data_IF_568719426127
#
_entry.id   IF_568719426127
#
_cell.length_a   1.000
_cell.length_b   1.000
_cell.length_c   1.000
_cell.angle_alpha   90.00
_cell.angle_beta   90.00
_cell.angle_gamma   90.00
#
_symmetry.space_group_name_H-M   'P 1'
#
loop_
_entity.id
_entity.type
_entity.pdbx_description
1 polymer ?
#
# COMPACT_ATOMS: atom_id res chain seq x y z
N UNK A 1 60.27 -1.82 28.93
CA UNK A 1 61.70 -2.75 28.89
C UNK A 1 61.21 -3.85 29.46
N UNK A 2 61.34 -5.17 28.58
CA UNK A 2 61.13 -6.30 28.78
C UNK A 2 59.99 -6.93 29.21
N UNK A 3 59.28 -8.02 28.51
CA UNK A 3 58.59 -8.87 28.24
C UNK A 3 58.75 -9.73 29.32
N UNK A 4 57.49 -10.46 30.12
CA UNK A 4 58.17 -11.88 29.95
C UNK A 4 56.54 -13.03 29.57
N UNK A 5 56.42 -13.58 28.84
CA UNK A 5 55.26 -14.72 28.47
C UNK A 5 55.09 -15.84 30.12
N UNK A 6 53.80 -15.99 30.02
CA UNK A 6 53.49 -17.39 30.90
C UNK A 6 52.23 -17.94 30.52
N UNK A 7 52.75 -19.30 29.59
CA UNK A 7 51.59 -20.17 29.22
C UNK A 7 51.60 -21.31 30.50
N UNK A 8 50.46 -22.37 29.95
CA UNK A 8 50.18 -23.14 30.94
C UNK A 8 48.64 -23.08 32.06
N UNK A 9 47.59 -23.73 31.56
CA UNK A 9 46.76 -25.01 31.10
C UNK A 9 45.91 -25.48 32.02
N UNK A 10 45.32 -26.65 31.26
CA UNK A 10 43.72 -27.16 31.75
C UNK A 10 42.59 -26.64 31.05
N UNK A 11 41.43 -27.36 30.73
CA UNK A 11 40.88 -29.02 30.91
C UNK A 11 40.14 -28.93 30.21
N UNK A 12 40.51 -29.82 29.08
CA UNK A 12 39.53 -30.57 28.31
C UNK A 12 38.84 -32.09 29.11
N UNK A 13 38.04 -31.80 29.19
CA UNK A 13 37.22 -33.08 30.23
C UNK A 13 36.55 -33.96 28.89
N UNK A 14 36.43 -34.94 28.79
CA UNK A 14 35.58 -35.64 27.71
C UNK A 14 34.58 -36.21 29.03
N UNK A 15 33.80 -36.46 28.19
CA UNK A 15 32.35 -37.35 28.53
C UNK A 15 31.04 -36.41 28.30
N UNK A 16 29.98 -37.51 27.81
CA UNK A 16 29.79 -38.33 27.26
C UNK A 16 28.75 -38.48 26.24
N UNK A 17 28.96 -39.67 25.23
CA UNK A 17 28.06 -39.93 24.37
C UNK A 17 26.89 -40.55 25.11
N UNK A 18 25.31 -40.31 24.76
CA UNK A 18 24.32 -40.72 25.02
C UNK A 18 23.36 -40.75 23.62
N UNK A 19 23.11 -41.87 22.98
CA UNK A 19 21.86 -42.14 22.39
C UNK A 19 20.94 -41.85 22.60
N UNK A 20 20.34 -40.39 21.70
CA UNK A 20 18.76 -40.31 22.13
C UNK A 20 18.67 -40.73 20.43
N UNK A 21 17.67 -41.92 20.03
CA UNK A 21 17.10 -41.67 18.64
C UNK A 21 15.83 -40.88 18.06
N UNK A 22 16.24 -39.48 17.68
CA UNK A 22 15.54 -38.20 17.15
C UNK A 22 15.81 -39.12 15.62
N UNK A 23 14.64 -38.69 14.68
CA UNK A 23 15.11 -38.97 13.24
C UNK A 23 15.05 -37.15 13.24
N UNK A 24 16.38 -36.70 13.27
CA UNK A 24 16.73 -35.17 12.98
C UNK A 24 16.90 -35.20 11.38
N UNK A 25 16.02 -35.23 11.00
CA UNK A 25 16.20 -35.15 9.57
C UNK A 25 16.97 -33.08 9.33
N UNK A 26 18.15 -33.07 9.63
CA UNK A 26 18.47 -31.85 9.26
C UNK A 26 17.58 -31.55 8.12
N UNK A 27 16.82 -30.17 8.34
CA UNK A 27 16.46 -29.72 6.97
C UNK A 27 17.46 -29.52 6.26
N UNK A 28 17.93 -29.11 5.36
CA UNK A 28 19.24 -28.24 4.57
C UNK A 28 18.44 -26.83 4.45
N UNK A 29 19.26 -26.29 5.42
CA UNK A 29 18.91 -24.85 5.06
C UNK A 29 18.71 -24.25 3.50
N UNK A 30 18.30 -24.24 3.04
CA UNK A 30 18.36 -23.99 1.79
C UNK A 30 18.83 -22.61 1.70
N UNK A 31 20.29 -22.61 0.51
CA UNK A 31 21.17 -21.51 0.63
C UNK A 31 20.11 -20.75 -0.25
N UNK A 32 19.95 -19.87 -0.52
CA UNK A 32 19.29 -18.41 -1.24
C UNK A 32 20.74 -18.35 -2.49
N UNK A 33 20.06 -18.44 -3.71
CA UNK A 33 20.64 -17.76 -4.90
C UNK A 33 21.29 -16.19 -5.01
N UNK A 34 22.18 -15.68 -5.49
CA UNK A 34 22.16 -14.09 -5.46
C UNK A 34 21.53 -13.55 -5.78
N UNK A 35 20.49 -13.92 -6.78
CA UNK A 35 19.41 -13.06 -7.22
C UNK A 35 18.32 -13.00 -6.39
N UNK A 36 18.01 -14.02 -5.23
CA UNK A 36 17.31 -14.27 -4.35
C UNK A 36 17.28 -13.42 -3.03
N UNK A 37 18.95 -13.09 -2.84
CA UNK A 37 19.56 -12.65 -1.99
C UNK A 37 19.65 -10.91 -1.91
N UNK A 38 19.75 -10.38 -3.57
CA UNK A 38 19.50 -9.41 -3.92
C UNK A 38 18.13 -8.92 -3.90
N UNK A 39 17.34 -9.82 -4.21
CA UNK A 39 15.76 -9.09 -4.28
C UNK A 39 15.43 -9.02 -2.69
N UNK A 40 15.68 -9.79 -1.94
CA UNK A 40 15.22 -9.91 -0.29
C UNK A 40 16.02 -8.82 0.08
N UNK A 41 17.22 -8.35 0.13
CA UNK A 41 18.09 -7.25 0.56
C UNK A 41 17.20 -5.99 0.41
N UNK A 42 16.77 -5.73 -0.85
CA UNK A 42 16.06 -4.37 -1.26
C UNK A 42 14.91 -4.31 -0.79
N UNK A 43 14.11 -5.81 -1.28
CA UNK A 43 12.78 -5.69 -0.77
C UNK A 43 12.37 -5.81 1.18
N UNK A 44 12.93 -6.28 1.84
CA UNK A 44 12.95 -6.22 3.44
C UNK A 44 13.55 -5.06 3.62
N UNK A 45 14.51 -4.46 3.51
CA UNK A 45 15.05 -3.18 3.35
C UNK A 45 13.93 -1.79 3.73
N UNK A 46 13.14 -1.72 2.86
CA UNK A 46 12.14 -0.76 2.61
C UNK A 46 10.97 -1.57 2.59
N UNK A 47 10.24 -2.57 2.82
CA UNK A 47 9.04 -3.18 3.22
C UNK A 47 9.13 -4.69 3.84
N UNK A 48 9.77 -5.00 5.35
CA UNK A 48 9.95 -6.07 5.83
C UNK A 48 8.44 -6.54 6.32
N UNK A 49 7.21 -6.13 5.94
CA UNK A 49 6.32 -6.27 6.47
C UNK A 49 5.21 -5.49 5.71
N UNK A 50 4.21 -6.27 4.78
CA UNK A 50 3.11 -5.97 3.90
C UNK A 50 2.23 -6.19 4.31
N UNK A 51 0.93 -5.14 4.76
CA UNK A 51 -0.62 -5.91 5.05
C UNK A 51 -1.15 -5.61 3.30
N UNK A 52 -1.68 -6.30 2.55
CA UNK A 52 -2.11 -6.38 1.59
C UNK A 52 -3.63 -6.74 1.61
N UNK A 53 -5.07 -6.37 1.36
CA UNK A 53 -6.30 -6.70 1.07
C UNK A 53 -6.51 -7.25 0.08
N UNK A 54 -7.25 -8.66 0.66
CA UNK A 54 -7.74 -9.10 -0.83
C UNK A 54 -8.66 -8.36 -1.79
N UNK A 55 -8.59 -8.60 -3.18
CA UNK A 55 -9.90 -7.77 -3.85
C UNK A 55 -9.79 -8.80 -4.92
N UNK A 56 -10.94 -9.57 -4.95
CA UNK A 56 -10.90 -10.79 -5.65
C UNK A 56 -11.97 -10.38 -6.50
N UNK A 57 -12.51 -9.53 -7.36
CA UNK A 57 -13.11 -9.27 -8.34
C UNK A 57 -13.46 -9.99 -10.02
N UNK A 58 -12.44 -11.64 -9.51
CA UNK A 58 -12.21 -12.40 -10.39
C UNK A 58 -12.52 -13.70 -9.55
N UNK A 59 -12.35 -14.11 -8.47
CA UNK A 59 -13.10 -15.18 -7.99
C UNK A 59 -13.05 -16.51 -8.42
N UNK A 60 -12.60 -17.39 -8.78
CA UNK A 60 -13.30 -18.65 -9.33
C UNK A 60 -14.08 -19.24 -8.23
N UNK A 61 -15.42 -20.64 -8.40
CA UNK A 61 -15.92 -21.14 -7.41
C UNK A 61 -14.76 -22.37 -6.55
N UNK A 62 -14.52 -22.21 -5.77
CA UNK A 62 -13.41 -23.34 -5.10
C UNK A 62 -12.35 -22.73 -4.79
N UNK A 63 -12.06 -21.69 -4.70
CA UNK A 63 -10.76 -20.35 -3.89
C UNK A 63 -10.55 -20.60 -2.94
N UNK A 64 -9.20 -20.79 -2.67
CA UNK A 64 -8.65 -20.58 -1.09
C UNK A 64 -9.04 -19.46 -0.07
N UNK A 65 -9.38 -18.30 -0.82
CA UNK A 65 -10.26 -17.15 -0.25
C UNK A 65 -10.63 -16.51 -0.61
N UNK A 66 -11.55 -15.84 0.37
CA UNK A 66 -13.22 -15.45 -0.23
C UNK A 66 -13.07 -13.44 -0.61
N UNK A 67 -14.20 -13.45 -0.69
CA UNK A 67 -14.32 -12.04 -1.52
C UNK A 67 -13.66 -11.20 0.07
N UNK A 68 -12.98 -10.02 -0.21
CA UNK A 68 -12.72 -8.67 0.09
C UNK A 68 -11.84 -9.48 1.57
N UNK A 69 -11.25 -10.87 1.66
CA UNK A 69 -10.73 -11.25 2.75
C UNK A 69 -9.21 -10.25 3.27
N UNK A 70 -9.05 -9.66 4.54
CA UNK A 70 -7.67 -9.04 4.58
C UNK A 70 -6.70 -9.97 5.08
N UNK A 71 -5.54 -10.06 4.64
CA UNK A 71 -4.81 -10.76 4.95
C UNK A 71 -3.07 -10.10 4.92
N UNK A 72 -2.42 -10.72 5.72
CA UNK A 72 -1.01 -9.55 5.94
C UNK A 72 0.36 -10.94 5.02
N UNK A 73 0.75 -10.30 4.14
CA UNK A 73 1.92 -10.93 3.61
C UNK A 73 3.11 -10.39 4.76
N UNK A 74 4.15 -11.47 5.45
CA UNK A 74 5.31 -11.32 6.29
C UNK A 74 6.43 -12.12 4.97
N UNK A 75 7.18 -10.97 4.68
CA UNK A 75 8.64 -12.06 3.72
C UNK A 75 9.53 -12.02 4.99
N UNK A 76 10.41 -12.49 5.19
CA UNK A 76 11.64 -13.52 6.20
C UNK A 76 12.84 -12.88 5.39
N UNK A 77 13.74 -12.68 5.85
CA UNK A 77 15.12 -12.76 5.12
C UNK A 77 15.55 -13.91 4.74
N UNK A 78 15.13 -15.13 5.18
CA UNK A 78 15.17 -16.19 4.35
C UNK A 78 14.58 -16.54 3.36
N UNK A 79 13.84 -15.78 2.59
CA UNK A 79 13.35 -15.55 1.39
C UNK A 79 11.68 -16.76 1.78
N UNK A 80 11.27 -16.52 3.00
CA UNK A 80 10.09 -17.53 3.14
C UNK A 80 8.81 -16.41 3.26
N UNK A 81 7.70 -16.86 2.92
CA UNK A 81 6.53 -16.00 2.95
C UNK A 81 5.68 -16.74 3.82
N UNK A 82 5.16 -15.71 4.56
CA UNK A 82 3.84 -16.18 5.81
C UNK A 82 3.15 -15.23 5.47
N UNK A 83 1.85 -15.72 5.64
CA UNK A 83 0.55 -15.55 4.94
C UNK A 83 -0.64 -15.61 6.16
N UNK A 84 -0.82 -14.87 6.76
CA UNK A 84 -1.61 -14.44 7.85
C UNK A 84 -3.40 -14.33 7.11
N UNK A 85 -4.03 -15.11 7.43
CA UNK A 85 -5.47 -15.33 6.89
C UNK A 85 -6.69 -14.65 7.57
N UNK A 86 -6.12 -14.05 8.56
CA UNK A 86 -7.22 -13.23 9.74
C UNK A 86 -6.28 -12.82 10.27
N UNK A 87 -5.67 -10.93 10.26
CA UNK A 87 -4.86 -10.94 10.80
C UNK A 87 -4.72 -10.06 12.14
N UNK A 88 -6.68 -9.98 12.11
CA UNK A 88 -7.30 -8.87 13.50
C UNK A 88 -7.39 -10.46 14.86
N UNK A 89 -7.11 -11.75 14.50
CA UNK A 89 -7.02 -12.81 15.19
C UNK A 89 -5.92 -12.80 16.11
N UNK A 90 -4.44 -12.73 15.36
CA UNK A 90 -3.47 -13.00 15.76
C UNK A 90 -3.42 -13.72 16.60
N UNK A 91 -3.63 -15.42 16.19
CA UNK A 91 -3.79 -16.46 16.43
C UNK A 91 -2.70 -17.73 16.45
N UNK A 92 -1.52 -16.82 15.46
CA UNK A 92 -0.64 -17.21 14.84
C UNK A 92 -0.38 -18.51 14.09
N UNK A 93 -1.53 -18.74 13.17
CA UNK A 93 -2.08 -19.89 12.06
C UNK A 93 -1.63 -19.73 10.47
N UNK A 94 -0.25 -19.10 10.64
CA UNK A 94 0.05 -18.27 9.23
C UNK A 94 0.69 -19.39 8.63
N UNK A 95 0.40 -19.45 7.23
CA UNK A 95 0.59 -19.86 6.60
C UNK A 95 2.06 -20.02 5.91
N UNK A 96 3.04 -20.58 5.88
CA UNK A 96 4.10 -20.46 5.71
C UNK A 96 4.26 -21.32 4.77
N UNK A 97 5.24 -20.79 3.61
CA UNK A 97 5.49 -20.94 2.16
C UNK A 97 7.07 -21.29 1.81
N UNK A 98 7.75 -22.24 1.77
CA UNK A 98 9.02 -21.96 1.62
C UNK A 98 9.40 -21.08 0.75
N UNK A 99 11.28 -21.13 0.46
CA UNK A 99 11.87 -20.04 -0.64
C UNK A 99 11.38 -20.03 -2.28
N UNK A 100 10.94 -18.90 -2.41
CA UNK A 100 10.56 -18.46 -3.91
C UNK A 100 11.38 -18.65 -5.12
N UNK A 101 10.76 -18.90 -6.50
CA UNK A 101 11.76 -19.01 -7.23
C UNK A 101 11.13 -17.63 -8.08
N UNK A 102 12.23 -17.61 -8.95
CA UNK A 102 12.27 -16.11 -9.91
C UNK A 102 11.80 -16.82 -11.24
N UNK A 103 10.42 -16.29 -11.75
CA UNK A 103 10.44 -16.34 -12.89
C UNK A 103 10.15 -15.22 -13.67
N UNK A 104 11.09 -14.65 -14.79
CA UNK A 104 11.18 -13.55 -15.52
C UNK A 104 11.00 -12.59 -14.36
N UNK A 105 10.01 -11.80 -14.49
CA UNK A 105 10.28 -10.38 -13.55
C UNK A 105 9.28 -10.93 -12.25
N UNK A 106 8.57 -12.41 -11.98
CA UNK A 106 7.83 -12.46 -10.99
C UNK A 106 8.25 -13.67 -9.80
N UNK A 107 8.13 -13.39 -8.94
CA UNK A 107 8.26 -14.54 -7.89
C UNK A 107 7.63 -14.76 -6.84
N UNK A 108 7.80 -15.98 -6.78
CA UNK A 108 6.82 -17.43 -7.11
C UNK A 108 7.01 -18.01 -5.98
N UNK A 109 6.38 -18.84 -4.80
CA UNK A 109 5.80 -19.37 -3.98
C UNK A 109 5.02 -20.34 -4.09
N UNK A 110 5.53 -21.55 -3.51
CA UNK A 110 4.38 -22.91 -3.93
C UNK A 110 4.08 -23.15 -2.44
N UNK A 111 2.54 -23.42 -2.72
CA UNK A 111 2.30 -24.39 -1.51
C UNK A 111 1.84 -25.77 -1.95
N UNK A 112 2.60 -26.69 -1.78
CA UNK A 112 2.73 -28.16 -2.08
C UNK A 112 1.37 -29.22 -1.46
N UNK A 113 0.97 -28.34 -0.55
CA UNK A 113 -0.16 -29.33 0.24
C UNK A 113 -1.40 -29.57 -0.14
N UNK A 114 -1.88 -27.51 -0.58
CA UNK A 114 -2.91 -27.03 -0.92
C UNK A 114 -3.20 -27.22 -2.37
N UNK A 115 -1.95 -26.96 -3.55
CA UNK A 115 -1.83 -27.31 -4.82
C UNK A 115 -2.33 -25.81 -5.04
N UNK A 116 -1.47 -24.89 -4.53
CA UNK A 116 -1.12 -23.40 -5.04
C UNK A 116 0.32 -22.97 -5.55
N UNK A 117 -0.06 -22.05 -6.01
CA UNK A 117 1.24 -20.96 -6.24
C UNK A 117 0.73 -19.62 -5.96
N UNK A 118 2.00 -19.02 -5.58
CA UNK A 118 1.60 -17.45 -5.21
C UNK A 118 2.55 -16.67 -6.37
N UNK A 119 2.14 -15.57 -7.26
CA UNK A 119 3.11 -15.29 -8.30
C UNK A 119 3.48 -13.82 -7.83
N UNK A 120 4.40 -13.15 -7.41
CA UNK A 120 4.49 -11.83 -6.87
C UNK A 120 4.70 -11.28 -8.19
N UNK A 121 4.07 -10.13 -8.69
CA UNK A 121 5.30 -9.31 -9.17
C UNK A 121 5.27 -7.57 -8.55
N UNK A 122 6.10 -6.56 -8.64
CA UNK A 122 6.54 -5.50 -8.30
C UNK A 122 5.90 -4.04 -9.06
N UNK A 123 5.85 -3.30 -8.71
CA UNK A 123 6.31 -2.06 -9.07
C UNK A 123 7.56 -1.67 -8.98
N UNK A 124 7.84 -0.42 -9.87
CA UNK A 124 9.07 0.38 -10.26
C UNK A 124 9.62 0.47 -8.59
N UNK A 125 9.08 1.15 -7.78
CA UNK A 125 9.81 1.25 -6.68
C UNK A 125 9.55 0.26 -5.65
N UNK A 126 9.55 -1.05 -6.37
CA UNK A 126 10.01 -2.22 -5.34
C UNK A 126 8.34 -2.56 -4.17
N UNK A 127 7.39 -1.93 -4.37
CA UNK A 127 6.26 -1.86 -3.88
C UNK A 127 5.31 -3.36 -4.23
N UNK A 128 4.61 -4.28 -3.58
CA UNK A 128 3.30 -4.98 -4.74
C UNK A 128 2.72 -4.62 -5.41
N UNK A 129 2.90 -5.26 -6.36
CA UNK A 129 1.66 -4.81 -7.62
C UNK A 129 0.55 -5.52 -7.70
N UNK A 130 0.71 -6.81 -7.83
CA UNK A 130 0.02 -7.94 -7.88
C UNK A 130 0.56 -9.04 -7.42
N UNK A 131 -0.24 -10.01 -6.81
CA UNK A 131 0.34 -10.95 -6.98
C UNK A 131 -1.08 -12.83 -7.31
N UNK A 132 -0.44 -13.16 -8.07
CA UNK A 132 -1.77 -13.91 -8.92
C UNK A 132 -1.81 -15.66 -7.81
N UNK A 133 -2.60 -16.01 -7.20
CA UNK A 133 -3.41 -17.33 -6.96
C UNK A 133 -3.43 -18.17 -7.96
N UNK A 134 -2.76 -18.93 -8.04
CA UNK A 134 -2.92 -20.08 -9.19
C UNK A 134 -2.89 -21.72 -8.73
N UNK A 135 -3.54 -22.52 -9.26
CA UNK A 135 -3.93 -23.63 -8.94
C UNK A 135 -2.33 -24.44 -9.69
N UNK A 136 -1.21 -25.01 -8.99
CA UNK A 136 -0.35 -25.34 -9.65
C UNK A 136 -0.37 -26.71 -10.46
N UNK A 137 -1.32 -27.54 -10.07
CA UNK A 137 -0.91 -28.41 -10.98
C UNK A 137 -1.83 -28.18 -12.63
N UNK A 138 -2.68 -26.98 -12.79
CA UNK A 138 -3.33 -26.90 -13.84
C UNK A 138 -2.92 -25.13 -14.39
N UNK A 139 -2.26 -24.62 -13.98
CA UNK A 139 -2.01 -23.19 -13.76
C UNK A 139 -3.20 -22.47 -14.36
N UNK A 140 -4.16 -22.80 -13.70
CA UNK A 140 -5.86 -22.14 -13.28
C UNK A 140 -5.32 -20.99 -12.17
N UNK A 141 -5.86 -20.02 -12.67
CA UNK A 141 -5.89 -18.44 -11.93
C UNK A 141 -7.36 -18.47 -11.01
N UNK A 142 -7.02 -18.37 -9.49
CA UNK A 142 -8.00 -18.35 -8.92
C UNK A 142 -8.20 -17.01 -8.01
N UNK A 143 -7.21 -16.31 -8.15
CA UNK A 143 -6.99 -15.34 -7.71
C UNK A 143 -6.56 -13.98 -8.02
N UNK A 144 -6.39 -13.12 -7.88
CA UNK A 144 -4.76 -11.87 -8.52
C UNK A 144 -5.57 -10.65 -6.99
N UNK A 145 -4.29 -11.09 -6.29
CA UNK A 145 -4.22 -10.07 -5.14
C UNK A 145 -4.17 -8.68 -5.59
N UNK A 146 -4.61 -7.56 -5.63
CA UNK A 146 -3.86 -6.63 -5.74
C UNK A 146 -3.49 -5.84 -4.08
N UNK A 147 -2.92 -4.85 -4.16
CA UNK A 147 -2.67 -3.92 -3.21
C UNK A 147 -4.32 -3.44 -3.18
N UNK A 148 -4.87 -3.45 -1.74
CA UNK A 148 -6.49 -3.03 -1.40
C UNK A 148 -5.56 -2.19 -0.76
N UNK A 149 -5.77 -0.61 -1.34
CA UNK A 149 -5.34 0.46 -0.79
C UNK A 149 -6.11 0.41 1.12
N UNK A 150 -5.28 0.57 1.70
CA UNK A 150 -6.37 0.31 3.19
C UNK A 150 -6.76 1.44 3.37
N UNK A 151 -7.33 1.99 2.67
CA UNK A 151 -8.48 3.46 2.74
C UNK A 151 -9.31 3.27 1.59
N UNK A 152 -9.23 2.77 0.65
CA UNK A 152 -10.29 2.29 -0.63
C UNK A 152 -11.67 1.28 -0.15
N UNK A 153 -12.42 1.69 0.59
CA UNK A 153 -13.89 1.12 0.50
C UNK A 153 -13.80 0.47 -0.95
N UNK A 154 -14.40 -0.69 -1.01
CA UNK A 154 -14.13 -1.84 -2.19
C UNK A 154 -14.74 -0.53 -3.48
N UNK A 155 -13.48 -1.61 -4.33
CA UNK A 155 -13.61 -1.14 -5.74
C UNK A 155 -14.44 -1.96 -6.43
N UNK A 156 -15.86 -1.51 -6.42
CA UNK A 156 -16.72 -1.42 -7.51
C UNK A 156 -15.87 0.17 -8.22
N UNK A 157 -15.89 0.57 -9.10
CA UNK A 157 -15.96 1.99 -9.41
C UNK A 157 -17.29 2.52 -8.70
N UNK A 158 -16.33 3.27 -7.75
CA UNK A 158 -17.68 4.29 -6.67
C UNK A 158 -17.69 5.31 -8.07
N UNK A 159 -18.72 5.53 -8.78
CA UNK A 159 -19.31 6.62 -9.51
C UNK A 159 -19.68 7.69 -8.97
N UNK A 160 -19.21 8.24 -8.06
CA UNK A 160 -19.76 9.15 -7.20
C UNK A 160 -18.61 9.79 -6.50
N UNK A 161 -18.83 11.08 -5.96
CA UNK A 161 -17.56 11.81 -5.12
C UNK A 161 -17.28 11.39 -4.22
N UNK A 162 -16.41 11.58 -3.60
CA UNK A 162 -15.70 11.04 -2.38
C UNK A 162 -14.47 11.32 -1.60
N UNK A 163 -14.11 11.45 -0.66
CA UNK A 163 -12.62 11.55 -0.14
C UNK A 163 -12.56 11.28 1.75
N UNK A 164 -11.39 11.34 1.88
CA UNK A 164 -11.15 10.88 3.43
C UNK A 164 -9.70 11.20 3.94
N UNK A 165 -9.49 11.40 5.42
CA UNK A 165 -8.08 11.52 5.36
C UNK A 165 -7.59 10.41 6.30
N UNK A 166 -6.93 9.77 5.93
CA UNK A 166 -5.93 8.10 6.61
C UNK A 166 -6.29 8.00 7.64
N UNK A 167 -6.13 8.84 8.58
CA UNK A 167 -6.15 9.32 10.40
C UNK A 167 -7.46 8.82 10.84
N UNK A 168 -8.52 9.31 10.32
CA UNK A 168 -9.87 8.58 10.50
C UNK A 168 -10.75 8.32 9.87
N UNK A 169 -10.52 7.88 8.59
CA UNK A 169 -11.42 6.92 7.35
C UNK A 169 -12.95 8.05 7.51
N UNK A 170 -12.94 8.84 7.96
CA UNK A 170 -14.28 9.31 7.65
C UNK A 170 -14.64 9.98 6.33
N UNK A 171 -15.53 9.14 5.50
CA UNK A 171 -15.83 9.61 4.25
C UNK A 171 -16.77 10.71 4.09
N UNK A 172 -16.15 11.56 3.21
CA UNK A 172 -16.77 12.75 3.06
C UNK A 172 -17.67 12.91 1.97
N UNK A 173 -18.49 13.42 1.83
CA UNK A 173 -19.27 13.34 0.35
C UNK A 173 -19.61 15.08 -0.02
N UNK A 174 -19.03 15.30 -1.41
CA UNK A 174 -19.47 16.65 -1.85
C UNK A 174 -20.81 16.73 -1.74
N UNK A 175 -21.69 17.65 -1.11
CA UNK A 175 -23.00 18.40 -0.87
C UNK A 175 -23.08 19.48 -2.17
N UNK A 176 -22.40 20.26 -2.06
CA UNK A 176 -22.50 21.34 -3.33
C UNK A 176 -21.13 21.38 -3.96
N UNK A 177 -21.43 21.83 -4.95
CA UNK A 177 -19.94 22.41 -5.81
C UNK A 177 -20.04 23.93 -6.09
N UNK A 178 -19.70 24.70 -5.78
CA UNK A 178 -19.32 26.30 -6.33
C UNK A 178 -18.96 26.02 -7.54
N UNK A 179 -19.93 26.89 -8.68
CA UNK A 179 -19.28 27.00 -9.85
C UNK A 179 -17.94 27.16 -10.51
N UNK A 180 -17.55 26.17 -10.63
CA UNK A 180 -15.68 26.21 -10.73
C UNK A 180 -15.61 28.12 -11.23
N UNK A 181 -14.62 28.37 -10.60
CA UNK A 181 -13.93 29.56 -11.18
C UNK A 181 -12.75 29.04 -12.03
N UNK A 182 -12.96 30.12 -13.38
CA UNK A 182 -11.35 29.35 -14.14
C UNK A 182 -10.71 29.13 -13.31
N UNK A 183 -9.83 29.11 -12.27
CA UNK A 183 -9.04 28.13 -11.64
C UNK A 183 -8.96 28.09 -10.15
N UNK A 184 -10.45 27.82 -9.66
CA UNK A 184 -11.09 27.31 -8.01
C UNK A 184 -12.26 26.15 -8.43
N UNK A 185 -11.58 25.46 -7.67
CA UNK A 185 -12.89 24.13 -7.82
C UNK A 185 -12.72 24.44 -5.54
N UNK A 186 -14.19 25.14 -5.47
CA UNK A 186 -14.29 24.58 -4.30
C UNK A 186 -15.90 23.75 -4.03
N UNK A 187 -15.67 23.20 -2.93
CA UNK A 187 -16.50 21.78 -2.51
C UNK A 187 -17.09 22.22 -0.92
N UNK A 188 -18.39 22.16 -0.78
CA UNK A 188 -19.03 21.72 0.58
C UNK A 188 -19.06 20.26 0.93
N UNK A 189 -18.14 20.10 1.92
CA UNK A 189 -18.23 18.24 2.17
C UNK A 189 -19.26 18.16 3.58
N UNK A 190 -20.49 17.08 3.49
CA UNK A 190 -21.16 16.73 4.60
C UNK A 190 -21.86 15.15 4.14
N UNK A 191 -21.60 14.31 5.04
CA UNK A 191 -21.40 13.90 6.18
C UNK A 191 -19.64 14.18 6.09
N UNK A 192 -19.38 14.86 7.13
CA UNK A 192 -17.21 14.85 7.41
C UNK A 192 -17.61 15.27 8.97
N UNK A 193 -16.37 15.37 9.66
CA UNK A 193 -15.98 15.27 10.79
C UNK A 193 -17.02 16.58 11.20
N UNK A 194 -16.93 17.83 10.34
CA UNK A 194 -17.56 18.88 11.07
C UNK A 194 -18.47 19.46 9.53
N UNK A 195 -19.66 20.48 10.34
CA UNK A 195 -20.60 20.50 9.36
C UNK A 195 -20.24 21.73 8.60
N UNK A 196 -19.04 22.62 9.24
CA UNK A 196 -18.32 23.36 7.75
C UNK A 196 -17.39 23.09 7.42
N UNK A 197 -17.21 22.04 6.89
CA UNK A 197 -15.98 20.74 6.08
C UNK A 197 -16.03 21.53 4.61
N UNK A 198 -14.92 21.73 4.07
CA UNK A 198 -14.71 22.04 3.00
C UNK A 198 -13.65 21.59 2.12
N UNK A 199 -13.54 21.11 0.69
CA UNK A 199 -12.33 21.37 0.52
C UNK A 199 -12.41 22.40 -1.13
N UNK A 200 -11.07 22.85 -1.21
CA UNK A 200 -10.55 23.38 -2.19
C UNK A 200 -9.16 22.85 -2.79
N UNK A 201 -9.54 23.35 -4.46
CA UNK A 201 -8.30 23.34 -5.18
C UNK A 201 -7.99 24.83 -5.80
N UNK A 202 -6.93 25.07 -5.52
CA UNK A 202 -6.14 26.46 -6.51
C UNK A 202 -5.32 25.59 -7.62
N UNK A 203 -5.47 26.33 -8.82
CA UNK A 203 -5.09 26.10 -9.94
C UNK A 203 -4.13 27.34 -10.43
N UNK A 204 -3.56 27.46 -11.98
CA UNK A 204 -3.46 28.45 -12.60
C UNK A 204 -3.95 29.79 -12.55
N UNK A 205 -3.81 30.72 -11.67
CA UNK A 205 -4.83 31.74 -12.18
C UNK A 205 -5.41 32.58 -12.80
N UNK A 206 -6.82 32.55 -13.44
CA UNK A 206 -7.40 32.73 -15.05
C UNK A 206 -7.16 31.96 -16.03
N UNK A 207 -6.61 30.54 -15.44
CA UNK A 207 -6.54 29.45 -16.61
C UNK A 207 -7.13 28.18 -16.54
N UNK A 208 -8.13 28.06 -17.94
CA UNK A 208 -9.07 27.36 -17.97
C UNK A 208 -7.83 25.89 -17.06
N UNK A 209 -8.94 25.08 -16.43
CA UNK A 209 -8.06 23.93 -15.44
C UNK A 209 -8.26 22.87 -16.69
N UNK A 210 -7.22 22.27 -17.57
CA UNK A 210 -7.26 21.42 -18.61
C UNK A 210 -6.55 19.70 -18.09
N UNK A 211 -7.23 18.97 -18.41
CA UNK A 211 -7.05 17.46 -18.18
C UNK A 211 -5.71 17.08 -18.42
N UNK A 212 -4.86 16.09 -17.31
CA UNK A 212 -3.34 15.82 -16.92
C UNK A 212 -3.17 15.76 -15.41
N UNK A 213 -2.05 15.40 -15.27
CA UNK A 213 -1.30 15.32 -13.83
C UNK A 213 -0.83 16.85 -13.22
N UNK A 214 -1.59 17.55 -12.41
CA UNK A 214 -0.87 18.20 -11.74
C UNK A 214 -0.21 17.98 -9.96
N UNK A 215 1.22 18.50 -10.09
CA UNK A 215 2.02 18.47 -8.49
C UNK A 215 1.77 19.32 -7.68
N UNK A 216 1.15 18.87 -6.53
CA UNK A 216 0.75 19.50 -5.24
C UNK A 216 1.91 20.32 -5.11
N UNK A 217 1.51 21.98 -4.98
CA UNK A 217 2.84 22.73 -4.64
C UNK A 217 2.12 23.03 -2.84
N UNK A 218 3.05 22.38 -2.00
CA UNK A 218 3.23 23.02 -1.21
C UNK A 218 3.26 24.58 -0.56
N UNK A 219 2.29 24.52 0.31
CA UNK A 219 1.57 25.64 0.65
C UNK A 219 0.69 25.56 2.22
N UNK A 220 1.28 26.71 3.35
CA UNK A 220 0.58 27.02 4.64
C UNK A 220 -0.42 27.98 4.38
N UNK A 221 -0.43 28.72 2.88
CA UNK A 221 -1.38 29.74 2.70
C UNK A 221 -2.43 29.17 2.54
N UNK A 222 -3.80 30.34 2.11
CA UNK A 222 -4.80 29.99 1.39
C UNK A 222 -5.03 31.10 0.24
N UNK A 223 -5.64 30.87 -0.87
CA UNK A 223 -5.29 31.48 -2.56
C UNK A 223 -4.07 31.67 -3.12
N UNK A 224 -3.17 30.46 -2.78
CA UNK A 224 -1.98 30.51 -3.61
C UNK A 224 -2.51 30.23 -5.15
N UNK A 225 -1.60 30.87 -6.09
CA UNK A 225 -0.93 30.85 -7.45
C UNK A 225 -0.06 29.76 -7.64
N UNK A 226 -0.28 28.41 -7.82
CA UNK A 226 0.66 27.44 -8.23
C UNK A 226 1.64 27.64 -9.06
N UNK A 227 0.79 28.23 -10.70
CA UNK A 227 1.59 27.73 -12.43
C UNK A 227 1.08 26.99 -12.57
N UNK A 228 1.80 26.85 -13.81
CA UNK A 228 1.37 26.20 -15.10
C UNK A 228 1.54 23.99 -14.00
N UNK A 229 0.90 23.43 -14.51
CA UNK A 229 0.87 22.15 -14.07
C UNK A 229 0.95 21.71 -12.51
N UNK A 230 0.77 22.61 -11.67
CA UNK A 230 0.96 22.81 -10.37
C UNK A 230 -0.51 23.16 -9.58
N UNK A 231 -0.94 22.78 -8.76
CA UNK A 231 -2.19 22.98 -7.86
C UNK A 231 -1.64 23.37 -6.06
N UNK A 232 -2.53 23.84 -5.43
CA UNK A 232 -2.36 23.49 -4.27
C UNK A 232 -3.89 23.03 -4.13
N UNK A 233 -3.93 22.37 -2.92
CA UNK A 233 -5.38 21.92 -2.06
C UNK A 233 -5.54 22.11 -0.29
N UNK A 234 -6.58 22.52 -0.24
CA UNK A 234 -7.26 22.55 1.41
C UNK A 234 -7.95 22.51 1.83
N UNK A 235 -8.25 21.67 2.57
CA UNK A 235 -9.31 21.21 3.49
C UNK A 235 -9.43 21.96 4.50
N UNK A 236 -10.64 22.26 4.96
CA UNK A 236 -11.33 22.90 6.18
C UNK A 236 -11.75 22.69 7.10
N UNK A 237 -11.56 22.89 8.14
CA UNK A 237 -12.65 22.17 9.80
C UNK A 237 -12.27 20.78 9.84
N UNK A 238 -11.20 19.81 9.11
CA UNK A 238 -10.97 18.51 9.77
C UNK A 238 -10.65 18.64 11.16
N UNK A 239 -11.19 18.23 12.49
CA UNK A 239 -10.53 18.01 13.51
C UNK A 239 -10.16 19.95 13.80
N UNK A 240 -11.68 20.12 13.95
CA UNK A 240 -11.41 22.05 13.57
C UNK A 240 -10.16 22.78 13.44
N UNK A 241 -9.37 22.09 12.56
CA UNK A 241 -8.34 22.51 12.22
C UNK A 241 -8.22 22.85 10.27
N UNK A 242 -7.55 23.90 9.54
CA UNK A 242 -7.19 23.53 8.24
C UNK A 242 -5.95 22.59 7.55
N UNK A 243 -5.73 22.06 6.96
CA UNK A 243 -4.69 21.00 6.71
C UNK A 243 -4.48 21.59 5.10
N UNK A 244 -3.50 21.43 4.94
CA UNK A 244 -2.48 22.25 3.85
C UNK A 244 -1.94 20.86 2.95
N UNK A 245 -2.21 20.77 1.88
CA UNK A 245 -1.67 19.76 0.91
C UNK A 245 0.04 19.81 0.54
N UNK A 246 0.97 18.89 1.10
CA UNK A 246 2.36 19.22 0.92
C UNK A 246 2.96 18.78 0.21
N UNK A 247 2.37 17.28 -0.06
CA UNK A 247 3.14 16.70 -1.64
C UNK A 247 2.23 15.49 -2.43
N UNK A 248 2.05 15.08 -3.40
CA UNK A 248 1.58 14.16 -4.16
C UNK A 248 0.83 14.69 -5.73
N UNK A 249 0.15 14.04 -6.13
CA UNK A 249 -0.60 14.71 -7.79
C UNK A 249 -2.07 14.08 -7.59
N UNK A 250 -2.38 15.20 -8.77
CA UNK A 250 -4.17 15.17 -8.85
C UNK A 250 -3.69 14.71 -10.10
N UNK A 251 -5.16 13.88 -10.49
CA UNK A 251 -5.31 13.45 -11.81
C UNK A 251 -6.40 13.90 -12.35
N UNK A 252 -6.78 15.26 -12.77
CA UNK A 252 -7.75 15.63 -13.63
C UNK A 252 -7.92 15.58 -15.16
N UNK A 253 -9.51 14.95 -15.49
CA UNK A 253 -9.62 13.81 -17.06
C UNK A 253 -11.22 14.99 -16.96
N UNK A 254 -11.57 14.80 -18.53
CA UNK A 254 -12.88 15.27 -19.02
C UNK A 254 -13.88 14.50 -18.41
N UNK A 255 -15.04 14.74 -17.64
CA UNK A 255 -16.08 14.31 -17.43
C UNK A 255 -16.70 13.63 -18.70
N UNK A 256 -16.76 12.05 -18.46
CA UNK A 256 -17.54 10.98 -19.84
C UNK A 256 -18.92 11.63 -19.82
N UNK A 257 -19.78 11.87 -19.49
CA UNK A 257 -20.79 12.24 -19.40
C UNK A 257 -21.86 13.84 -19.91
N UNK A 258 -20.65 14.61 -19.34
CA UNK A 258 -20.50 15.99 -20.03
C UNK A 258 -18.81 16.73 -20.28
N UNK A 259 -18.86 16.67 -21.33
CA UNK A 259 -17.31 17.41 -21.50
C UNK A 259 -17.22 18.63 -21.10
N UNK A 260 -17.89 19.73 -20.70
CA UNK A 260 -17.68 20.50 -19.86
C UNK A 260 -17.63 21.08 -18.66
N UNK A 261 -17.40 19.43 -17.76
CA UNK A 261 -16.95 19.10 -16.53
C UNK A 261 -15.75 18.52 -16.70
N UNK A 262 -14.91 18.39 -15.27
CA UNK A 262 -13.70 17.75 -14.72
C UNK A 262 -14.02 17.19 -13.93
N UNK A 263 -13.75 15.78 -14.01
CA UNK A 263 -13.14 14.79 -12.46
C UNK A 263 -11.69 15.09 -12.00
N UNK A 264 -11.81 14.74 -10.70
CA UNK A 264 -10.66 14.70 -10.23
C UNK A 264 -9.91 13.37 -9.28
N UNK A 265 -9.07 12.88 -9.07
CA UNK A 265 -8.68 11.80 -8.77
C UNK A 265 -7.42 12.49 -8.04
N UNK A 266 -7.34 11.75 -6.75
CA UNK A 266 -5.85 12.03 -5.57
C UNK A 266 -6.19 10.80 -5.08
N UNK A 267 -4.29 10.20 -4.49
CA UNK A 267 -3.81 8.96 -3.94
C UNK A 267 -3.14 9.64 -2.78
N UNK A 268 -3.37 9.60 -1.64
CA UNK A 268 -1.90 9.73 -0.88
C UNK A 268 -1.59 11.10 -1.04
N UNK A 269 -2.05 11.68 -1.09
CA UNK A 269 -1.48 13.14 -0.94
C UNK A 269 -1.36 13.72 0.62
N UNK A 270 0.36 14.06 0.80
CA UNK A 270 0.34 14.82 2.38
C UNK A 270 -0.07 15.47 2.44
N UNK A 271 -1.12 15.56 3.75
CA UNK A 271 -1.71 17.07 4.44
C UNK A 271 -1.28 17.33 5.87
N UNK A 272 -0.80 18.60 5.84
CA UNK A 272 -0.26 18.92 6.75
C UNK A 272 -0.99 20.20 7.97
N UNK A 273 -1.74 19.72 9.14
CA UNK A 273 -2.31 20.95 10.00
C UNK A 273 -1.57 22.37 10.32
N UNK A 274 -2.03 23.03 10.78
CA UNK A 274 -1.51 24.47 11.50
C UNK A 274 -0.74 24.30 12.84
N UNK A 275 -1.27 22.75 13.48
CA UNK A 275 -0.14 22.18 14.73
C UNK A 275 0.80 21.32 13.93
N UNK A 276 1.11 21.44 12.74
CA UNK A 276 2.05 20.62 12.05
C UNK A 276 2.04 19.01 11.99
N UNK A 277 0.87 18.20 12.59
CA UNK A 277 0.26 17.06 12.26
C UNK A 277 0.08 16.79 10.62
N UNK A 278 0.39 15.68 10.45
CA UNK A 278 0.88 15.55 8.85
C UNK A 278 -0.39 13.98 8.97
N UNK A 279 -0.42 14.06 7.79
CA UNK A 279 -1.63 12.84 7.44
C UNK A 279 -1.70 12.16 5.78
N UNK A 280 -2.15 11.32 5.49
CA UNK A 280 -2.63 11.06 3.75
C UNK A 280 -4.64 11.51 3.72
N UNK A 281 -4.58 12.05 2.38
CA UNK A 281 -5.81 12.32 1.65
C UNK A 281 -5.88 12.16 0.59
N UNK A 282 -7.00 10.97 0.27
CA UNK A 282 -7.08 10.36 -0.98
C UNK A 282 -8.60 10.76 -1.18
N UNK A 283 -8.63 10.27 -2.55
CA UNK A 283 -10.11 10.53 -3.05
C UNK A 283 -10.36 10.89 -4.53
N UNK A 284 -12.02 11.11 -5.09
CA UNK A 284 -12.24 11.70 -6.38
C UNK A 284 -13.49 12.08 -6.21
N UNK A 285 -13.48 13.40 -7.07
CA UNK A 285 -14.37 14.35 -7.51
C UNK A 285 -14.78 13.93 -8.93
N UNK A 286 -16.11 13.81 -8.68
CA UNK A 286 -16.75 13.57 -10.30
C UNK A 286 -17.74 15.32 -10.67
N UNK A 287 -17.39 15.41 -12.02
CA UNK A 287 -18.29 16.25 -12.65
C UNK A 287 -18.08 17.92 -12.12
N UNK A 288 -17.48 18.48 -11.53
CA UNK A 288 -17.44 19.38 -11.44
C UNK A 288 -16.95 20.59 -12.72
#
# INVERSE_FOLDING_TARGET
MKHYIIAVSFLFTAFFYACSSGDDSIKEEVELTTEQKEFISVFTANYPTQTVSFNTNTAISGAPFVENQKITLTFSSSGMLFIDTDPDKNDGDEIELPVFTINGDEYVWKDAENDLSYALSLKADNFINKINVLKTSTNLLYASLKEVIVGGNNGGDKTDSYYFFGDDKIECTPISQGKPLVSTVHIISNPCQSNSAALTFYFDLMKVINAGTYNVLASEGINVVPGVGKLTMVFYSHDSKNWFAQSGTVEVTVNASDSSKIDLKFEDIVMKAEDGTETTFTGQIIGV
#
